data_IF_495459896339
#
_entry.id   IF_495459896339
#
_cell.length_a   1.000
_cell.length_b   1.000
_cell.length_c   1.000
_cell.angle_alpha   90.00
_cell.angle_beta   90.00
_cell.angle_gamma   90.00
#
_symmetry.space_group_name_H-M   'P 1'
#
loop_
_entity.id
_entity.type
_entity.pdbx_description
1 polymer ?
#
# COMPACT_ATOMS: atom_id res chain seq x y z
N UNK A 1 -4.35 -17.71 -10.44
CA UNK A 1 -6.00 -17.92 -10.58
C UNK A 1 -6.88 -17.30 -9.24
N UNK A 2 -6.41 -15.16 -10.07
CA UNK A 2 -7.31 -14.61 -9.41
C UNK A 2 -7.32 -13.56 -10.51
N UNK A 3 -6.75 -13.45 -11.30
CA UNK A 3 -6.74 -12.90 -12.37
C UNK A 3 -8.44 -12.98 -13.02
N UNK A 4 -8.47 -14.17 -13.40
CA UNK A 4 -9.83 -15.17 -13.97
C UNK A 4 -10.43 -14.91 -13.21
N UNK A 5 -10.79 -15.09 -11.86
CA UNK A 5 -11.60 -14.66 -10.86
C UNK A 5 -12.20 -12.60 -11.48
N UNK A 6 -11.09 -12.26 -11.47
CA UNK A 6 -11.77 -10.70 -11.72
C UNK A 6 -12.36 -10.74 -13.28
N UNK A 7 -11.27 -11.36 -14.21
CA UNK A 7 -12.18 -11.63 -15.29
C UNK A 7 -13.79 -11.95 -14.96
N UNK A 8 -14.00 -13.05 -14.56
CA UNK A 8 -15.06 -13.12 -14.81
C UNK A 8 -16.12 -12.46 -13.98
N UNK A 9 -16.03 -12.53 -13.33
CA UNK A 9 -16.79 -11.32 -12.62
C UNK A 9 -17.35 -10.01 -13.13
N UNK A 10 -15.79 -9.19 -13.84
CA UNK A 10 -16.07 -8.13 -14.41
C UNK A 10 -16.86 -8.45 -15.63
N UNK A 11 -16.92 -9.52 -16.11
CA UNK A 11 -17.88 -9.67 -17.44
C UNK A 11 -19.59 -10.10 -16.87
N UNK A 12 -19.40 -10.64 -15.90
CA UNK A 12 -20.64 -10.82 -14.97
C UNK A 12 -21.48 -9.38 -14.57
N UNK A 13 -20.25 -8.51 -14.07
CA UNK A 13 -21.14 -7.09 -13.81
C UNK A 13 -21.17 -5.99 -14.94
N UNK A 14 -20.58 -6.52 -16.06
CA UNK A 14 -20.30 -5.62 -17.57
C UNK A 14 -19.35 -4.58 -17.08
N UNK A 15 -18.67 -5.05 -16.51
CA UNK A 15 -17.14 -3.72 -16.29
C UNK A 15 -15.60 -3.62 -16.82
N UNK A 16 -15.60 -2.31 -17.33
CA UNK A 16 -14.34 -2.46 -18.36
C UNK A 16 -13.51 -2.54 -17.49
N UNK A 17 -12.84 -3.87 -16.86
CA UNK A 17 -11.35 -4.13 -16.23
C UNK A 17 -10.33 -5.31 -17.04
N UNK A 18 -9.28 -4.65 -17.19
CA UNK A 18 -8.78 -5.31 -18.19
C UNK A 18 -7.69 -6.13 -16.42
N UNK A 19 -7.31 -7.05 -17.04
CA UNK A 19 -6.53 -8.08 -15.92
C UNK A 19 -5.42 -8.26 -16.99
N UNK A 20 -4.00 -8.09 -16.09
CA UNK A 20 -2.56 -8.41 -16.86
C UNK A 20 -1.64 -8.60 -15.58
N UNK A 21 -1.10 -10.57 -15.81
CA UNK A 21 -0.18 -10.78 -15.23
C UNK A 21 1.11 -9.51 -15.19
N UNK A 22 1.67 -9.00 -13.98
CA UNK A 22 2.88 -8.54 -13.87
C UNK A 22 3.66 -8.79 -12.56
N UNK A 23 4.97 -9.27 -12.87
CA UNK A 23 5.90 -9.16 -11.95
C UNK A 23 6.61 -7.97 -11.70
N UNK A 24 6.10 -7.41 -10.92
CA UNK A 24 6.90 -5.91 -10.46
C UNK A 24 8.66 -6.04 -9.76
N UNK A 25 8.94 -7.87 -10.14
CA UNK A 25 10.93 -7.26 -10.02
C UNK A 25 11.35 -7.27 -11.47
N UNK A 26 10.51 -6.69 -12.47
CA UNK A 26 10.88 -6.78 -13.56
C UNK A 26 10.44 -5.16 -14.09
N UNK A 27 10.94 -5.08 -14.93
CA UNK A 27 10.69 -3.32 -15.62
C UNK A 27 9.24 -3.41 -15.63
N UNK A 28 8.24 -2.32 -15.33
CA UNK A 28 7.32 -1.86 -15.42
C UNK A 28 6.70 -1.64 -17.20
N UNK A 29 5.55 -2.36 -17.87
CA UNK A 29 5.51 -1.87 -19.46
C UNK A 29 5.32 -0.52 -19.02
N UNK A 30 5.54 -0.03 -20.57
CA UNK A 30 5.63 1.89 -20.80
C UNK A 30 4.36 1.82 -20.73
N UNK A 31 3.35 0.88 -21.54
CA UNK A 31 2.03 1.44 -21.68
C UNK A 31 1.07 1.90 -20.46
N UNK A 32 1.51 1.25 -19.08
CA UNK A 32 1.14 1.66 -17.68
C UNK A 32 1.78 3.07 -16.74
N UNK A 33 3.12 3.05 -17.67
CA UNK A 33 3.66 4.44 -16.80
C UNK A 33 2.83 5.79 -16.83
N UNK A 34 2.35 6.57 -15.89
CA UNK A 34 1.29 7.93 -15.65
C UNK A 34 0.50 7.76 -16.17
N UNK A 35 -0.15 6.26 -16.79
CA UNK A 35 -1.27 6.29 -17.35
C UNK A 35 -2.70 6.07 -16.18
N UNK A 36 -2.21 6.20 -14.99
CA UNK A 36 -3.47 6.06 -13.75
C UNK A 36 -3.57 7.66 -13.65
N UNK A 37 -4.84 7.96 -12.93
CA UNK A 37 -5.14 8.81 -11.87
C UNK A 37 -5.09 8.79 -10.72
N UNK A 38 -5.80 6.98 -10.40
CA UNK A 38 -5.60 6.33 -9.19
C UNK A 38 -4.90 5.10 -8.95
N UNK A 39 -4.01 4.83 -8.14
CA UNK A 39 -3.43 3.67 -7.96
C UNK A 39 -3.78 3.30 -6.70
N UNK A 40 -3.80 2.06 -6.58
CA UNK A 40 -4.21 0.81 -5.07
C UNK A 40 -3.74 0.03 -5.34
N UNK A 41 -3.27 -0.24 -3.86
CA UNK A 41 -2.21 -1.22 -3.63
C UNK A 41 -1.99 -1.58 -1.99
N UNK A 42 -1.97 -2.90 -2.27
CA UNK A 42 -1.70 -3.46 -1.27
C UNK A 42 -0.56 -4.28 -0.40
N UNK A 43 0.64 -3.71 0.02
CA UNK A 43 1.79 -4.03 -0.39
C UNK A 43 2.17 -5.54 0.67
N UNK A 44 2.98 -5.85 0.38
CA UNK A 44 3.85 -6.91 1.69
C UNK A 44 4.63 -5.66 2.58
N UNK A 45 4.27 -6.16 3.39
CA UNK A 45 4.30 -4.80 4.47
C UNK A 45 6.23 -5.07 5.45
N UNK A 46 6.68 -5.57 4.81
CA UNK A 46 8.58 -5.71 5.15
C UNK A 46 8.66 -4.60 4.30
N UNK A 47 9.58 -3.61 4.82
CA UNK A 47 10.26 -2.29 3.73
C UNK A 47 10.74 -2.44 2.98
N UNK A 48 11.27 -3.35 2.22
CA UNK A 48 11.99 -3.25 0.82
C UNK A 48 11.04 -3.53 0.06
N UNK A 49 9.81 -4.75 0.39
CA UNK A 49 9.06 -5.41 -0.87
C UNK A 49 8.01 -4.24 -0.71
N UNK A 50 7.86 -3.61 0.62
CA UNK A 50 6.78 -2.25 0.40
C UNK A 50 7.20 -1.06 -0.74
N UNK A 51 8.33 -0.47 -0.36
CA UNK A 51 9.26 0.18 -1.26
C UNK A 51 9.07 -0.56 -3.08
N UNK A 52 9.12 -1.43 -3.59
CA UNK A 52 8.97 -2.22 -4.23
C UNK A 52 7.51 -1.99 -4.91
N UNK A 53 6.76 -2.12 -4.57
CA UNK A 53 5.37 -2.15 -4.82
C UNK A 53 4.96 -0.64 -4.71
N UNK A 54 5.01 0.40 -3.73
CA UNK A 54 5.02 1.88 -4.24
C UNK A 54 5.84 2.33 -5.05
N UNK A 55 6.66 2.09 -5.07
CA UNK A 55 7.32 2.49 -6.18
C UNK A 55 6.99 2.06 -7.70
N UNK A 56 6.55 1.10 -7.79
CA UNK A 56 5.56 0.14 -9.06
C UNK A 56 4.36 0.88 -8.87
N UNK A 57 3.36 1.75 -8.16
CA UNK A 57 2.31 2.00 -8.14
C UNK A 57 2.47 3.66 -8.49
N UNK A 58 3.72 4.31 -7.61
CA UNK A 58 3.95 5.72 -8.04
C UNK A 58 4.40 5.72 -10.00
N UNK A 59 5.11 4.88 -10.23
CA UNK A 59 5.38 4.88 -11.74
C UNK A 59 4.08 4.81 -12.54
N UNK A 60 2.80 4.21 -12.26
CA UNK A 60 1.95 4.17 -13.04
C UNK A 60 1.40 5.11 -12.79
N UNK A 61 1.52 5.92 -11.83
CA UNK A 61 0.45 7.36 -11.53
C UNK A 61 0.98 8.45 -12.14
N UNK A 62 -0.03 8.98 -13.07
CA UNK A 62 -0.19 10.42 -13.57
C UNK A 62 0.73 11.70 -12.65
N UNK A 63 1.50 11.94 -12.83
CA UNK A 63 2.30 13.11 -11.99
C UNK A 63 1.32 14.19 -12.23
N UNK A 64 0.32 14.34 -11.92
CA UNK A 64 -0.33 15.29 -11.37
C UNK A 64 -1.26 15.98 -9.80
N UNK A 65 -1.72 17.06 -9.72
CA UNK A 65 -2.14 17.31 -8.40
C UNK A 65 -3.64 16.06 -8.27
N UNK A 66 -4.03 15.84 -9.10
CA UNK A 66 -5.48 15.06 -8.85
C UNK A 66 -5.67 13.96 -9.10
N UNK A 67 -3.89 13.31 -8.57
CA UNK A 67 -3.89 11.86 -8.96
C UNK A 67 -3.64 11.26 -7.43
N UNK A 68 -4.36 10.45 -7.02
CA UNK A 68 -3.64 9.49 -5.84
C UNK A 68 -3.34 8.17 -5.69
N UNK A 69 -2.40 7.83 -4.75
CA UNK A 69 -1.84 6.41 -4.46
C UNK A 69 -2.66 6.35 -3.47
N UNK A 70 -3.40 5.56 -3.39
CA UNK A 70 -3.70 4.36 -1.87
C UNK A 70 -3.42 3.32 -1.59
N UNK A 71 -2.47 2.84 -0.01
CA UNK A 71 -2.03 2.14 -0.01
C UNK A 71 -2.21 1.36 1.23
N UNK A 72 -2.43 -0.03 1.70
CA UNK A 72 -2.23 -0.23 2.85
C UNK A 72 -1.21 -0.45 3.91
N UNK A 73 -0.65 -0.72 4.89
CA UNK A 73 0.75 -0.40 5.46
C UNK A 73 0.25 -0.94 6.95
N UNK A 74 2.06 -0.61 7.87
CA UNK A 74 1.86 -0.61 9.10
C UNK A 74 2.71 -0.22 9.66
N UNK A 75 2.45 1.10 10.26
CA UNK A 75 3.27 1.71 11.19
C UNK A 75 4.07 1.19 11.98
N UNK A 76 3.21 0.14 12.38
CA UNK A 76 3.31 -0.47 13.70
C UNK A 76 4.40 -1.97 13.33
N UNK A 77 4.23 -2.44 12.46
CA UNK A 77 4.94 -3.23 11.53
C UNK A 77 6.35 -2.61 11.30
N UNK A 78 6.16 -1.46 10.94
CA UNK A 78 7.36 -1.11 9.70
C UNK A 78 8.68 -0.27 11.21
N UNK A 79 7.83 0.15 12.20
CA UNK A 79 8.59 0.28 13.40
C UNK A 79 9.79 1.64 12.79
N UNK A 80 11.04 1.77 13.40
CA UNK A 80 11.92 2.29 12.95
C UNK A 80 11.76 2.73 11.42
N UNK A 81 11.62 1.58 10.62
CA UNK A 81 11.84 1.40 9.41
C UNK A 81 11.22 2.05 8.40
N UNK A 82 9.79 2.58 9.14
CA UNK A 82 8.78 3.54 8.98
C UNK A 82 9.54 5.42 7.79
N UNK A 83 10.28 5.56 8.45
CA UNK A 83 11.72 6.41 8.20
C UNK A 83 11.61 6.95 6.41
N UNK A 84 11.92 5.61 5.97
CA UNK A 84 12.69 4.97 4.90
C UNK A 84 11.33 5.37 3.95
N UNK A 85 9.81 5.14 4.22
CA UNK A 85 8.70 5.35 3.71
C UNK A 85 8.48 6.27 3.49
N UNK A 86 8.84 7.44 4.14
CA UNK A 86 8.75 8.71 4.46
C UNK A 86 9.68 9.49 3.36
N UNK A 87 10.90 9.27 3.63
CA UNK A 87 11.90 9.78 2.77
C UNK A 87 11.86 9.00 1.15
N UNK A 88 11.20 7.72 1.29
CA UNK A 88 10.87 7.17 -0.12
C UNK A 88 9.51 8.49 -1.01
N UNK A 89 8.60 9.17 -0.09
CA UNK A 89 7.68 9.56 -0.64
C UNK A 89 8.21 11.11 -0.64
N UNK A 90 8.88 11.38 0.09
CA UNK A 90 9.91 13.04 0.00
C UNK A 90 10.43 13.27 -1.38
N UNK A 91 11.90 11.99 -1.47
CA UNK A 91 11.95 11.91 -2.32
C UNK A 91 11.03 12.16 -4.19
N UNK A 92 10.09 11.39 -4.00
CA UNK A 92 8.93 11.46 -5.12
C UNK A 92 8.06 12.47 -5.06
N UNK A 93 8.38 13.78 -4.36
CA UNK A 93 6.97 14.49 -4.09
C UNK A 93 6.18 14.47 -3.90
N UNK A 94 5.81 13.18 -2.98
CA UNK A 94 4.41 12.85 -2.50
C UNK A 94 4.15 13.21 -1.22
N UNK A 95 2.92 13.62 -0.70
CA UNK A 95 2.64 13.87 0.30
C UNK A 95 1.76 13.35 0.94
N UNK A 96 1.75 13.03 2.18
CA UNK A 96 0.35 12.25 2.74
C UNK A 96 -0.81 12.88 2.72
N UNK A 97 -1.31 12.69 2.09
CA UNK A 97 -3.05 13.45 2.42
C UNK A 97 -3.72 13.16 3.56
N UNK A 98 -3.82 11.97 4.00
CA UNK A 98 -4.34 11.52 4.65
C UNK A 98 -4.04 9.93 5.61
N UNK A 99 -3.94 9.30 6.70
CA UNK A 99 -3.41 8.73 7.75
C UNK A 99 -4.88 8.05 7.88
N UNK A 100 -5.72 7.05 8.17
CA UNK A 100 -6.54 5.96 8.54
C UNK A 100 -5.85 4.64 9.23
N UNK A 101 -5.90 5.09 10.66
CA UNK A 101 -5.44 4.17 11.70
C UNK A 101 -5.91 2.29 11.66
N UNK A 102 -5.46 1.33 11.50
CA UNK A 102 -6.64 0.18 11.40
C UNK A 102 -7.76 0.08 10.56
N UNK A 103 -7.40 1.23 9.47
CA UNK A 103 -8.85 1.24 8.38
C UNK A 103 -8.90 -0.24 7.97
N UNK A 104 -7.83 -0.99 7.63
CA UNK A 104 -8.11 -2.88 6.94
C UNK A 104 -7.90 -3.88 8.24
N UNK A 105 -8.98 -4.53 8.08
CA UNK A 105 -8.94 -5.53 8.79
C UNK A 105 -9.31 -6.85 7.96
N UNK A 106 -7.90 -7.89 7.98
CA UNK A 106 -8.28 -9.45 7.69
C UNK A 106 -8.41 -10.59 8.43
N UNK A 107 -8.79 -11.26 8.18
CA UNK A 107 -8.98 -12.93 9.06
C UNK A 107 -8.05 -13.43 9.00
N UNK A 108 -7.31 -13.46 10.12
CA UNK A 108 -5.63 -14.66 10.31
C UNK A 108 -5.85 -15.94 9.74
N UNK A 109 -5.37 -16.26 8.56
CA UNK A 109 -5.08 -17.42 7.80
C UNK A 109 -4.91 -18.07 8.83
N UNK A 110 -5.39 -19.35 8.47
CA UNK A 110 -4.57 -20.78 9.17
C UNK A 110 -3.10 -21.14 9.36
N UNK A 111 -2.71 -20.52 8.35
CA UNK A 111 -1.13 -20.36 8.64
C UNK A 111 -0.30 -19.25 9.81
N UNK A 112 -0.87 -17.79 9.96
CA UNK A 112 -0.66 -17.79 11.02
C UNK A 112 -1.32 -17.75 12.06
N UNK A 113 -1.94 -18.48 12.04
CA UNK A 113 -3.04 -18.94 13.73
C UNK A 113 -1.99 -19.76 13.85
N UNK A 114 -1.59 -20.80 13.38
CA UNK A 114 -0.59 -21.75 13.58
C UNK A 114 0.82 -21.42 13.97
N UNK A 115 1.28 -20.49 13.64
CA UNK A 115 2.58 -19.93 13.88
C UNK A 115 2.34 -19.13 15.37
N UNK A 116 1.24 -18.53 15.18
CA UNK A 116 1.11 -18.06 16.40
C UNK A 116 0.36 -18.59 17.83
N UNK A 117 -0.01 -19.39 17.35
CA UNK A 117 -0.18 -20.80 18.55
C UNK A 117 0.97 -21.31 18.82
N UNK A 118 2.19 -21.50 18.26
CA UNK A 118 3.63 -21.97 18.55
C UNK A 118 4.38 -20.76 19.25
N UNK A 119 4.28 -19.69 19.01
CA UNK A 119 4.94 -18.36 19.69
C UNK A 119 4.23 -18.31 20.93
N UNK A 120 2.81 -18.86 21.35
CA UNK A 120 2.16 -18.70 22.37
C UNK A 120 2.91 -19.79 23.85
N UNK A 121 2.47 -21.09 22.88
CA UNK A 121 3.77 -22.24 23.83
C UNK A 121 4.91 -21.80 24.01
N UNK A 122 5.71 -21.25 23.51
CA UNK A 122 6.91 -21.34 23.28
C UNK A 122 7.63 -20.06 24.05
N UNK A 123 6.61 -18.69 23.97
CA UNK A 123 7.35 -17.47 24.33
C UNK A 123 6.93 -16.35 25.16
N UNK A 124 5.49 -16.36 25.22
CA UNK A 124 4.59 -15.73 25.99
C UNK A 124 4.44 -15.73 27.48
N UNK A 125 5.14 -14.99 27.85
CA UNK A 125 4.62 -14.99 29.52
C UNK A 125 3.74 -13.78 30.21
N UNK A 126 3.13 -12.96 29.24
CA UNK A 126 2.53 -11.65 29.53
C UNK A 126 1.32 -11.84 28.82
N UNK A 127 0.00 -12.48 29.99
CA UNK A 127 -1.26 -12.11 29.86
C UNK A 127 -1.84 -11.34 28.64
N UNK A 128 -1.14 -10.05 28.69
CA UNK A 128 -1.77 -8.77 27.68
C UNK A 128 -0.97 -9.58 25.99
N UNK A 129 -0.21 -10.04 26.08
CA UNK A 129 0.50 -10.44 24.92
C UNK A 129 -0.30 -11.63 24.18
N UNK A 130 -1.08 -12.39 25.27
CA UNK A 130 -1.44 -13.95 24.64
C UNK A 130 -2.87 -13.09 24.64
N UNK A 131 -3.68 -12.25 25.29
CA UNK A 131 -5.09 -12.01 24.35
C UNK A 131 -4.56 -11.31 23.38
N UNK A 132 -3.97 -10.72 22.93
CA UNK A 132 -3.77 -10.06 21.01
C UNK A 132 -3.71 -10.92 20.40
N UNK A 133 -3.00 -12.22 20.85
CA UNK A 133 -2.38 -13.46 19.83
C UNK A 133 -4.03 -14.20 19.42
N UNK A 134 -5.08 -14.03 20.42
CA UNK A 134 -5.97 -14.73 20.17
C UNK A 134 -7.28 -13.85 19.53
N UNK A 135 -7.15 -12.72 19.24
CA UNK A 135 -8.13 -11.57 17.89
C UNK A 135 -7.89 -12.46 16.76
N UNK A 136 -9.03 -12.58 16.47
CA UNK A 136 -9.05 -13.31 15.13
C UNK A 136 -9.09 -12.19 13.63
N UNK A 137 -8.69 -11.33 13.96
CA UNK A 137 -8.21 -10.14 13.10
C UNK A 137 -6.45 -9.88 12.89
N UNK A 138 -6.25 -9.51 11.31
CA UNK A 138 -4.80 -8.44 11.90
C UNK A 138 -5.62 -7.01 11.12
N UNK A 139 -5.41 -6.02 11.89
CA UNK A 139 -5.26 -5.32 11.30
C UNK A 139 -4.20 -4.04 10.49
N UNK A 140 -4.68 -3.47 9.23
CA UNK A 140 -3.61 -2.44 8.65
C UNK A 140 -4.11 -1.00 8.59
N UNK A 141 -3.01 -0.23 8.88
CA UNK A 141 -3.39 1.42 8.20
C UNK A 141 -3.55 1.43 7.03
N UNK A 142 -4.19 2.78 6.62
CA UNK A 142 -4.32 3.32 5.11
C UNK A 142 -3.69 4.59 4.80
N UNK A 143 -3.18 4.61 4.04
CA UNK A 143 -2.05 5.64 3.46
C UNK A 143 -3.28 6.42 2.05
N UNK A 144 -2.93 7.60 2.41
CA UNK A 144 -3.33 8.09 0.76
C UNK A 144 -2.40 9.09 0.28
N UNK A 145 -1.51 9.14 -0.58
CA UNK A 145 -0.53 10.30 -1.24
C UNK A 145 -1.18 10.45 -2.27
N UNK A 146 -0.48 11.98 -2.49
CA UNK A 146 -0.75 12.13 -3.52
C UNK A 146 0.60 14.05 -3.97
N UNK A 147 0.57 14.07 -5.36
CA UNK A 147 1.39 14.78 -5.75
C UNK A 147 1.50 16.04 -4.84
N UNK A 148 2.51 16.77 -4.54
CA UNK A 148 2.80 18.75 -4.16
C UNK A 148 2.94 19.37 -5.37
N UNK A 149 1.74 20.30 -5.16
CA UNK A 149 1.75 21.12 -6.07
C UNK A 149 2.97 22.20 -6.17
N UNK A 150 3.67 22.68 -7.00
CA UNK A 150 4.66 23.39 -7.00
C UNK A 150 3.71 24.58 -6.38
N UNK A 151 4.40 25.42 -5.83
CA UNK A 151 4.27 26.87 -5.30
C UNK A 151 3.89 27.60 -6.68
N UNK A 152 2.91 28.49 -6.98
CA UNK A 152 2.52 29.34 -7.70
C UNK A 152 3.96 30.16 -7.15
N UNK A 153 5.24 30.30 -8.79
CA UNK A 153 5.99 30.97 -8.75
C UNK A 153 5.46 32.70 -8.02
N UNK A 154 5.52 33.13 -6.91
CA UNK A 154 6.22 34.23 -6.70
C UNK A 154 6.38 35.47 -7.88
N UNK A 155 5.62 36.47 -7.63
CA UNK A 155 5.21 37.32 -8.82
C UNK A 155 6.55 37.58 -9.31
N UNK A 156 7.58 37.50 -10.10
CA UNK A 156 8.46 38.64 -10.55
C UNK A 156 7.36 39.71 -11.14
N UNK A 157 8.10 40.91 -10.55
CA UNK A 157 7.11 42.75 -10.54
C UNK A 157 7.52 42.26 -12.57
N UNK A 158 6.30 42.46 -12.97
CA UNK A 158 6.35 43.63 -14.37
C UNK A 158 6.93 45.03 -14.22
N UNK A 159 8.04 44.57 -14.85
CA UNK A 159 9.01 45.40 -15.61
C UNK A 159 8.39 46.53 -16.42
#
# INVERSE_FOLDING_TARGET
>A
EVLRLIEAAAAEHRLHILCRPVDLRRPLPEDVRGAYDIVVTDPIYAVPEMLLFLSAAEACLRKAPTSYLFTGGSCVLAGRSWAKVEEWAAARRLVLEAFLPGFNVYPKTKRIRFFLSVAERLALRSPLARACVRLPYLYSDYFIFRFQEDAPAEGRPRA
#
